data_IF_496024005791
#
_entry.id   IF_496024005791
#
_cell.length_a   1.000
_cell.length_b   1.000
_cell.length_c   1.000
_cell.angle_alpha   90.00
_cell.angle_beta   90.00
_cell.angle_gamma   90.00
#
_symmetry.space_group_name_H-M   'P 1'
#
loop_
_entity.id
_entity.type
_entity.pdbx_description
1 polymer ?
#
# COMPACT_ATOMS: atom_id res chain seq x y z
N UNK A 1 -5.87 -12.82 27.14
CA UNK A 1 -6.62 -12.75 25.90
C UNK A 1 -5.89 -11.39 25.15
N UNK A 2 -5.16 -11.48 24.61
CA UNK A 2 -4.58 -10.38 23.87
C UNK A 2 -4.81 -10.62 22.31
N UNK A 3 -4.68 -9.27 21.59
CA UNK A 3 -4.70 -9.25 20.26
C UNK A 3 -6.18 -9.17 19.90
N UNK A 4 -6.95 -8.33 20.44
CA UNK A 4 -8.04 -7.67 19.24
C UNK A 4 -8.26 -6.41 18.77
N UNK A 5 -7.34 -5.42 19.46
CA UNK A 5 -6.75 -3.94 18.58
C UNK A 5 -6.46 -3.81 17.48
N UNK A 6 -5.82 -4.70 17.38
CA UNK A 6 -4.45 -4.70 15.80
C UNK A 6 -5.99 -5.09 14.63
N UNK A 7 -6.50 -5.81 14.37
CA UNK A 7 -7.31 -6.60 13.51
C UNK A 7 -8.05 -5.47 12.60
N UNK A 8 -8.51 -4.19 13.38
CA UNK A 8 -9.73 -2.90 12.53
C UNK A 8 -8.05 -1.92 11.72
N UNK A 9 -6.97 -1.49 12.79
CA UNK A 9 -5.96 -0.98 12.05
C UNK A 9 -5.13 -1.07 10.55
N UNK A 10 -5.51 -2.43 11.01
CA UNK A 10 -4.37 -3.28 9.99
C UNK A 10 -4.92 -3.06 8.34
N UNK A 11 -6.16 -3.49 8.29
CA UNK A 11 -7.32 -2.87 7.45
C UNK A 11 -7.50 -1.98 6.51
N UNK A 12 -7.73 -1.26 7.26
CA UNK A 12 -7.57 0.51 7.20
C UNK A 12 -6.38 1.47 6.48
N UNK A 13 -5.45 0.40 7.07
CA UNK A 13 -3.79 0.84 6.99
C UNK A 13 -3.47 0.43 5.78
N UNK A 14 -3.81 -0.68 5.39
CA UNK A 14 -2.73 -0.83 4.24
C UNK A 14 -4.48 -0.50 2.51
N UNK A 15 -5.18 -0.22 2.65
CA UNK A 15 -6.09 0.49 2.27
C UNK A 15 -5.61 2.03 1.99
N UNK A 16 -4.94 2.59 3.05
CA UNK A 16 -4.44 3.99 2.67
C UNK A 16 -2.57 3.50 2.39
N UNK A 17 -1.77 2.49 2.89
CA UNK A 17 -0.53 2.84 2.18
C UNK A 17 -0.28 1.86 0.89
N UNK A 18 0.54 3.02 0.76
CA UNK A 18 1.32 3.29 -0.33
C UNK A 18 2.00 2.43 -0.80
N UNK A 19 2.20 1.20 -2.17
CA UNK A 19 3.05 0.55 -2.22
C UNK A 19 4.24 0.94 -2.85
N UNK A 20 5.35 0.71 -2.12
CA UNK A 20 6.75 1.50 -2.81
C UNK A 20 7.75 0.90 -3.76
N UNK A 21 7.39 -0.69 -2.93
CA UNK A 21 8.43 -1.61 -3.89
C UNK A 21 8.18 -2.83 -3.83
N UNK A 22 8.28 -3.44 -4.68
CA UNK A 22 8.02 -5.30 -4.33
C UNK A 22 9.61 -6.01 -4.68
N UNK A 23 10.11 -6.45 -4.00
CA UNK A 23 11.63 -7.29 -3.45
C UNK A 23 11.19 -8.87 -3.88
N UNK A 24 11.74 -9.55 -4.71
CA UNK A 24 11.50 -10.51 -4.89
C UNK A 24 12.77 -11.12 -5.08
N UNK A 25 13.68 -12.09 -3.83
CA UNK A 25 14.62 -12.86 -4.00
C UNK A 25 14.62 -14.15 -4.20
N UNK A 26 14.54 -14.86 -5.37
CA UNK A 26 14.27 -16.62 -5.71
C UNK A 26 13.06 -16.61 -5.20
N UNK A 27 12.24 -17.32 -4.18
CA UNK A 27 11.04 -18.07 -4.31
C UNK A 27 9.94 -17.00 -3.10
N UNK A 28 11.24 -15.83 -2.74
CA UNK A 28 10.57 -15.13 -1.58
C UNK A 28 10.33 -13.79 -2.28
N UNK A 29 8.65 -13.18 -1.87
CA UNK A 29 8.61 -11.50 -2.53
C UNK A 29 8.29 -11.17 -1.05
N UNK A 30 8.65 -9.54 -1.27
CA UNK A 30 8.26 -8.96 -0.10
C UNK A 30 7.52 -7.42 -0.49
N UNK A 31 6.92 -7.61 0.08
CA UNK A 31 6.15 -6.00 -0.46
C UNK A 31 6.67 -5.16 0.37
N UNK A 32 7.05 -3.82 0.26
CA UNK A 32 7.65 -2.29 1.35
C UNK A 32 6.42 -1.65 0.49
N UNK A 33 5.16 -1.26 1.86
CA UNK A 33 4.60 -0.30 1.84
C UNK A 33 5.04 0.80 2.28
N UNK A 34 4.12 2.16 2.55
CA UNK A 34 4.55 3.13 3.16
C UNK A 34 3.08 3.59 3.59
N UNK A 35 2.86 3.06 5.31
CA UNK A 35 1.42 4.03 5.73
C UNK A 35 1.00 5.36 5.73
N UNK A 36 0.23 5.67 5.74
CA UNK A 36 0.35 7.02 5.59
C UNK A 36 0.03 8.19 7.07
N UNK A 37 0.99 7.39 8.29
CA UNK A 37 1.19 7.78 9.09
C UNK A 37 3.14 7.79 8.47
N UNK A 38 3.35 8.21 7.64
CA UNK A 38 4.91 7.50 7.01
C UNK A 38 5.80 6.90 7.53
N UNK A 39 5.21 5.53 8.41
CA UNK A 39 5.93 4.22 8.71
C UNK A 39 5.77 3.34 7.16
N UNK A 40 6.81 2.50 7.96
CA UNK A 40 7.51 1.36 6.65
C UNK A 40 6.47 -0.15 7.04
N UNK A 41 5.83 -0.27 6.31
CA UNK A 41 5.03 -1.95 6.15
C UNK A 41 5.80 -2.79 5.30
N UNK A 42 6.23 -3.88 5.89
CA UNK A 42 6.63 -4.81 4.85
C UNK A 42 5.77 -5.72 5.38
N UNK A 43 5.43 -6.44 3.76
CA UNK A 43 4.43 -7.35 3.73
C UNK A 43 4.72 -9.08 2.80
N UNK A 44 4.84 -9.78 3.48
CA UNK A 44 5.30 -10.95 2.76
C UNK A 44 4.15 -12.30 2.23
N UNK A 45 4.35 -13.29 1.82
CA UNK A 45 3.69 -14.24 1.60
C UNK A 45 3.11 -15.07 2.92
N UNK A 46 3.50 -14.70 3.84
CA UNK A 46 4.05 -15.49 5.54
C UNK A 46 3.23 -14.46 6.24
N UNK A 47 2.99 -13.44 6.02
CA UNK A 47 2.48 -11.89 6.70
C UNK A 47 1.49 -12.24 7.06
N UNK A 48 0.84 -12.08 8.58
CA UNK A 48 -1.03 -11.75 8.73
C UNK A 48 -0.39 -10.73 9.86
N UNK A 49 -1.92 -9.95 9.20
CA UNK A 49 -2.87 -10.80 8.58
C UNK A 49 -3.17 -10.72 7.21
N UNK A 50 -2.41 -9.83 6.64
CA UNK A 50 -2.52 -9.78 5.16
C UNK A 50 -1.17 -10.39 4.63
N UNK A 51 -1.27 -10.38 3.35
CA UNK A 51 -0.13 -11.62 2.54
C UNK A 51 -0.20 -11.00 1.18
N UNK A 52 1.04 -11.19 0.57
CA UNK A 52 1.31 -10.97 -0.58
C UNK A 52 0.74 -12.30 -1.23
N UNK A 53 -0.38 -11.68 -2.34
CA UNK A 53 -0.93 -13.40 -2.74
C UNK A 53 0.31 -13.38 -4.24
N UNK A 54 0.26 -12.23 -5.14
CA UNK A 54 0.51 -12.01 -6.22
C UNK A 54 1.25 -10.42 -6.66
N UNK A 55 2.21 -10.60 -7.33
CA UNK A 55 2.49 -9.05 -8.27
C UNK A 55 2.86 -9.19 -9.40
N UNK A 56 1.98 -8.14 -10.10
CA UNK A 56 2.64 -8.40 -12.13
C UNK A 56 3.35 -7.07 -12.68
N UNK A 57 4.00 -7.09 -11.53
CA UNK A 57 5.10 -5.73 -11.77
C UNK A 57 4.88 -4.60 -11.72
N UNK A 58 3.57 -3.94 -11.78
CA UNK A 58 2.78 -2.94 -11.54
C UNK A 58 2.17 -2.66 -10.82
N UNK A 59 1.35 -4.24 -10.15
CA UNK A 59 -0.05 -4.21 -8.86
C UNK A 59 0.16 -5.07 -8.41
N UNK A 60 0.33 -5.13 -6.87
CA UNK A 60 0.44 -5.83 -5.82
C UNK A 60 -0.93 -6.68 -5.04
N UNK A 61 -1.45 -7.97 -5.16
CA UNK A 61 -2.54 -8.30 -4.27
C UNK A 61 -2.19 -8.86 -3.32
N UNK A 62 -3.09 -8.32 -2.32
CA UNK A 62 -3.09 -8.97 -1.01
C UNK A 62 -3.75 -9.21 -0.47
N UNK A 63 -4.22 -10.88 0.47
CA UNK A 63 -5.38 -11.33 1.20
C UNK A 63 -5.16 -11.22 2.09
N UNK A 64 -6.62 -11.54 2.65
CA UNK A 64 -6.79 -11.33 4.55
C UNK A 64 -7.52 -12.39 4.75
N UNK A 65 -8.02 -13.36 5.34
CA UNK A 65 -8.97 -13.91 5.51
C UNK A 65 -10.57 -13.44 4.82
N UNK A 66 -10.08 -14.04 3.50
CA UNK A 66 -11.54 -13.67 2.57
C UNK A 66 -11.76 -11.95 1.77
N UNK A 67 -10.86 -11.27 2.25
CA UNK A 67 -10.57 -10.00 1.92
C UNK A 67 -9.51 -10.30 0.68
N UNK A 68 -9.53 -8.90 -0.37
CA UNK A 68 -8.49 -8.99 -1.46
C UNK A 68 -8.32 -7.50 -1.63
N UNK A 69 -7.02 -6.81 -1.15
CA UNK A 69 -6.90 -5.59 -1.60
C UNK A 69 -5.59 -5.01 -2.70
N UNK A 70 -6.20 -4.36 -3.63
CA UNK A 70 -4.79 -4.09 -4.78
C UNK A 70 -4.21 -2.68 -4.69
N UNK A 71 -3.14 -2.77 -5.03
CA UNK A 71 -2.11 -1.91 -4.70
C UNK A 71 -1.05 -1.39 -6.01
N UNK A 72 -1.40 -0.82 -6.58
CA UNK A 72 -0.45 0.21 -7.65
C UNK A 72 0.52 0.24 -6.59
N UNK A 73 1.88 -0.92 -7.00
CA UNK A 73 3.36 0.51 -7.63
C UNK A 73 3.64 1.74 -8.00
N UNK A 74 3.52 2.45 -6.58
CA UNK A 74 3.47 4.00 -6.91
C UNK A 74 4.89 4.00 -7.86
N UNK A 75 5.10 4.19 -9.03
CA UNK A 75 6.09 4.17 -9.85
C UNK A 75 6.46 5.68 -9.75
N UNK A 76 6.73 6.23 -8.88
CA UNK A 76 7.62 7.60 -8.78
C UNK A 76 6.81 8.80 -9.86
N UNK A 77 6.00 8.77 -9.91
CA UNK A 77 5.48 10.29 -10.07
C UNK A 77 4.99 10.57 -8.78
N UNK A 78 5.58 11.67 -8.86
CA UNK A 78 5.89 13.06 -7.95
C UNK A 78 4.28 13.44 -7.34
N UNK A 79 4.43 13.03 -5.89
CA UNK A 79 3.12 13.09 -4.68
C UNK A 79 2.01 13.79 -5.34
N UNK A 80 1.01 12.74 -5.33
CA UNK A 80 -0.23 13.02 -6.04
C UNK A 80 -0.63 14.32 -5.94
N UNK A 81 -0.53 15.14 -7.32
CA UNK A 81 -0.40 16.65 -6.91
C UNK A 81 -1.62 16.86 -6.48
N UNK A 82 -1.90 17.82 -5.55
CA UNK A 82 -2.81 18.36 -4.96
C UNK A 82 -3.68 18.79 -6.37
N UNK A 83 -5.24 18.74 -6.22
CA UNK A 83 -5.77 19.18 -7.71
C UNK A 83 -5.18 20.84 -7.53
N UNK A 84 -4.60 21.11 -8.59
CA UNK A 84 -4.12 22.64 -8.67
C UNK A 84 -5.51 22.99 -8.70
N UNK A 85 -5.75 23.68 -8.08
CA UNK A 85 -7.42 24.90 -7.97
C UNK A 85 -6.77 25.80 -9.15
N UNK A 86 -7.65 25.99 -10.11
CA UNK A 86 -7.00 27.03 -11.36
C UNK A 86 -7.33 28.51 -10.77
N UNK A 87 -5.91 28.92 -10.51
CA UNK A 87 -5.70 29.95 -10.63
C UNK A 87 -6.50 31.06 -11.66
N UNK A 88 -7.62 31.31 -11.29
CA UNK A 88 -8.07 32.40 -11.92
C UNK A 88 -6.85 33.59 -12.60
N UNK A 89 -6.86 33.11 -13.74
CA UNK A 89 -5.93 34.68 -14.27
C UNK A 89 -7.09 35.85 -14.43
N UNK A 90 -6.97 36.88 -14.05
CA UNK A 90 -8.06 38.27 -14.33
C UNK A 90 -7.32 39.14 -13.22
N UNK A 91 -7.44 40.46 -13.28
CA UNK A 91 -7.63 41.15 -14.33
C UNK A 91 -6.59 42.66 -13.95
N UNK A 92 -6.31 43.30 -14.90
CA UNK A 92 -5.95 44.76 -14.41
C UNK A 92 -6.90 45.24 -14.11
#
# INVERSE_FOLDING_TARGET
>A
MEQAGAQSGADSDLAKARLLAVVASGNSQIALLQRADGSNLKLTAQSQPWRLESFDGRTAVFTSAGRRVERALEHGAAPAAAPAKPVPVGKR
#
